data_IF_751869212903
#
_entry.id   IF_751869212903
#
_cell.length_a   1.000
_cell.length_b   1.000
_cell.length_c   1.000
_cell.angle_alpha   90.00
_cell.angle_beta   90.00
_cell.angle_gamma   90.00
#
_symmetry.space_group_name_H-M   'P 1'
#
loop_
_entity.id
_entity.type
_entity.pdbx_description
1 polymer ?
#
# COMPACT_ATOMS: atom_id res chain seq x y z
N UNK A 1 -6.64 8.51 39.55
CA UNK A 1 -6.44 7.58 37.65
C UNK A 1 -7.41 8.11 36.57
N UNK A 2 -7.18 9.36 35.73
CA UNK A 2 -7.47 9.23 34.30
C UNK A 2 -7.06 10.07 33.48
N UNK A 3 -6.74 8.77 32.96
CA UNK A 3 -5.45 9.11 31.74
C UNK A 3 -5.89 10.51 31.34
N UNK A 4 -5.19 11.30 31.05
CA UNK A 4 -5.82 12.80 30.00
C UNK A 4 -4.80 11.92 28.65
N UNK A 5 -5.95 11.14 27.96
CA UNK A 5 -5.61 10.71 26.12
C UNK A 5 -5.33 12.95 25.94
N UNK A 6 -4.20 13.53 26.06
CA UNK A 6 -4.00 14.51 25.30
C UNK A 6 -3.49 14.33 23.91
N UNK A 7 -4.08 14.84 22.96
CA UNK A 7 -3.50 15.20 21.61
C UNK A 7 -2.50 14.56 20.39
N UNK A 8 -2.08 13.34 21.18
CA UNK A 8 -0.57 13.37 20.38
C UNK A 8 -0.35 11.66 19.94
N UNK A 9 -1.60 11.24 19.36
CA UNK A 9 -1.95 9.88 18.78
C UNK A 9 -1.87 9.91 17.21
N UNK A 10 -2.25 11.09 16.55
CA UNK A 10 -2.57 10.98 15.24
C UNK A 10 -1.23 10.54 14.20
N UNK A 11 0.13 11.17 14.73
CA UNK A 11 1.06 11.57 14.02
C UNK A 11 1.74 10.12 13.89
N UNK A 12 1.83 9.28 15.09
CA UNK A 12 2.83 8.20 15.49
C UNK A 12 2.16 6.60 14.64
N UNK A 13 0.86 7.32 14.07
CA UNK A 13 -0.18 6.00 13.72
C UNK A 13 0.13 6.04 12.01
N UNK A 14 0.52 6.85 11.46
CA UNK A 14 0.38 6.90 9.77
C UNK A 14 1.75 6.14 9.21
N UNK A 15 2.55 6.61 10.19
CA UNK A 15 3.99 5.96 9.63
C UNK A 15 3.89 4.20 10.29
N UNK A 16 3.41 4.00 11.20
CA UNK A 16 3.20 2.60 11.02
C UNK A 16 1.94 2.13 10.00
N UNK A 17 1.28 2.31 9.94
CA UNK A 17 0.85 2.18 9.03
C UNK A 17 1.36 2.46 7.72
N UNK A 18 2.24 3.27 7.08
CA UNK A 18 2.98 3.19 5.68
C UNK A 18 3.45 1.97 5.88
N UNK A 19 4.37 1.22 7.02
CA UNK A 19 5.45 0.49 7.03
C UNK A 19 4.50 -0.83 6.78
N UNK A 20 3.46 -0.69 7.14
CA UNK A 20 2.69 -1.93 7.09
C UNK A 20 1.91 -2.11 5.82
N UNK A 21 2.21 -1.22 5.15
CA UNK A 21 2.11 -1.19 3.15
C UNK A 21 3.17 -1.34 2.62
N UNK A 22 4.48 -1.50 3.63
CA UNK A 22 5.80 -2.40 2.67
C UNK A 22 5.52 -3.56 2.34
N UNK A 23 4.63 -4.30 3.94
CA UNK A 23 5.01 -5.44 3.65
C UNK A 23 3.89 -6.40 2.55
N UNK A 24 2.98 -5.54 2.41
CA UNK A 24 1.99 -5.34 1.03
C UNK A 24 0.83 -6.20 1.60
N UNK A 25 0.24 -6.01 0.68
CA UNK A 25 -1.39 -6.50 0.98
C UNK A 25 -1.86 -7.16 -0.10
N UNK A 26 -2.66 -8.38 -0.09
CA UNK A 26 -3.93 -9.15 -1.38
C UNK A 26 -4.94 -7.94 -1.41
N UNK A 27 -4.75 -7.95 -2.70
CA UNK A 27 -5.87 -7.26 -2.72
C UNK A 27 -6.61 -8.01 -4.24
N UNK A 28 -7.48 -7.68 -5.19
CA UNK A 28 -7.90 -7.83 -6.35
C UNK A 28 -7.69 -6.89 -7.04
N UNK A 29 -7.02 -6.70 -8.46
CA UNK A 29 -6.57 -5.92 -9.09
C UNK A 29 -7.76 -5.57 -10.85
N UNK A 30 -8.91 -4.90 -10.84
CA UNK A 30 -9.26 -4.79 -12.15
C UNK A 30 -8.71 -3.84 -13.49
N UNK A 31 -8.03 -4.95 -13.96
CA UNK A 31 -7.18 -4.50 -15.08
C UNK A 31 -8.51 -3.90 -16.08
N UNK A 32 -8.43 -2.77 -16.76
CA UNK A 32 -8.94 -2.26 -17.96
C UNK A 32 -9.93 -3.15 -18.77
N UNK A 33 -11.63 -2.69 -19.35
CA UNK A 33 -12.98 -3.47 -19.31
C UNK A 33 -12.88 -4.99 -19.75
N UNK A 34 -11.98 -5.64 -20.35
CA UNK A 34 -11.39 -6.49 -20.97
C UNK A 34 -10.52 -7.73 -20.83
N UNK A 35 -10.23 -7.47 -19.19
CA UNK A 35 -9.41 -8.08 -18.54
C UNK A 35 -10.03 -8.63 -17.49
N UNK A 36 -9.83 -9.86 -16.68
CA UNK A 36 -10.44 -10.40 -15.87
C UNK A 36 -9.55 -9.86 -14.73
N UNK A 37 -10.79 -9.37 -13.43
CA UNK A 37 -9.83 -9.41 -12.17
C UNK A 37 -9.20 -10.65 -11.26
N UNK A 38 -7.62 -9.99 -11.15
CA UNK A 38 -6.92 -10.63 -11.09
C UNK A 38 -6.29 -10.12 -9.72
N UNK A 39 -6.33 -11.70 -8.44
CA UNK A 39 -5.74 -11.53 -7.42
C UNK A 39 -4.09 -11.41 -7.61
N UNK A 40 -3.84 -10.25 -6.67
CA UNK A 40 -2.12 -9.78 -6.81
C UNK A 40 -1.96 -9.11 -5.36
N UNK A 41 -0.51 -8.82 -4.73
CA UNK A 41 0.01 -8.74 -4.09
C UNK A 41 0.28 -6.93 -4.24
N UNK A 42 -0.57 -5.96 -3.35
CA UNK A 42 0.15 -4.72 -3.93
C UNK A 42 1.29 -4.31 -2.56
N UNK A 43 2.44 -3.53 -2.60
CA UNK A 43 3.44 -3.17 -1.82
C UNK A 43 3.43 -1.99 -2.04
N UNK A 44 3.87 -0.95 -1.06
CA UNK A 44 4.10 0.07 -1.17
C UNK A 44 5.54 0.15 -1.59
N UNK A 45 6.50 1.12 -2.08
CA UNK A 45 7.75 1.40 -1.89
C UNK A 45 7.86 2.84 -1.76
N UNK A 46 8.00 2.68 -0.43
CA UNK A 46 8.02 4.42 0.34
C UNK A 46 9.40 5.12 -0.40
N UNK A 47 10.31 4.44 0.10
CA UNK A 47 11.40 5.00 -0.39
C UNK A 47 11.21 5.85 -2.24
N UNK A 48 10.73 4.83 -3.14
CA UNK A 48 10.85 5.30 -4.20
C UNK A 48 9.51 5.92 -4.72
N UNK A 49 8.83 6.07 -3.72
CA UNK A 49 6.92 6.79 -4.08
C UNK A 49 6.24 6.06 -5.03
N UNK A 50 6.02 4.81 -5.06
CA UNK A 50 6.04 3.51 -5.85
C UNK A 50 4.61 2.62 -5.33
N UNK A 51 3.75 2.60 -6.15
CA UNK A 51 2.79 1.39 -5.86
C UNK A 51 3.35 0.12 -6.84
N UNK A 52 3.62 -1.34 -6.09
CA UNK A 52 4.08 -1.98 -7.11
C UNK A 52 3.13 -3.21 -6.66
N UNK A 53 2.85 -4.39 -7.84
CA UNK A 53 2.31 -5.61 -7.89
C UNK A 53 2.97 -6.45 -7.97
N UNK A 54 2.93 -7.55 -7.21
CA UNK A 54 3.74 -8.69 -7.47
C UNK A 54 2.39 -10.00 -7.94
N UNK A 55 2.63 -11.16 -8.32
CA UNK A 55 2.04 -12.40 -8.72
C UNK A 55 1.80 -13.12 -7.06
N UNK A 56 2.49 -13.46 -6.41
CA UNK A 56 3.17 -13.77 -5.35
C UNK A 56 3.86 -13.00 -4.24
N UNK A 57 3.24 -13.22 -2.57
CA UNK A 57 4.50 -12.44 -1.82
C UNK A 57 5.84 -12.99 -2.27
N UNK A 58 6.86 -12.53 -2.08
CA UNK A 58 8.22 -12.74 -2.29
C UNK A 58 8.86 -12.54 -3.78
N UNK A 59 7.76 -12.64 -4.81
CA UNK A 59 8.17 -12.27 -6.41
C UNK A 59 8.20 -11.21 -7.06
N UNK A 60 8.84 -11.22 -8.44
CA UNK A 60 9.35 -9.99 -9.08
C UNK A 60 8.39 -9.30 -9.21
N UNK A 61 8.45 -7.86 -8.90
CA UNK A 61 7.42 -7.09 -9.60
C UNK A 61 7.02 -7.03 -11.03
N UNK A 62 5.33 -7.22 -10.89
CA UNK A 62 4.62 -7.65 -12.18
C UNK A 62 4.59 -6.14 -13.06
N UNK A 63 4.91 -5.14 -12.41
CA UNK A 63 4.63 -3.90 -12.79
C UNK A 63 4.58 -2.53 -11.36
N UNK A 64 4.31 -1.44 -12.11
CA UNK A 64 4.64 -0.52 -10.82
C UNK A 64 3.99 0.57 -11.07
N UNK A 65 2.58 1.57 -10.35
CA UNK A 65 2.63 2.93 -10.41
C UNK A 65 3.11 3.90 -9.62
N UNK A 66 3.65 4.71 -10.19
CA UNK A 66 4.06 6.30 -9.38
C UNK A 66 2.83 6.54 -8.79
N UNK A 67 2.91 7.41 -7.78
CA UNK A 67 1.92 8.18 -7.15
C UNK A 67 2.02 9.41 -7.94
N UNK A 68 1.77 9.71 -9.09
CA UNK A 68 1.23 10.73 -9.31
C UNK A 68 0.23 11.19 -9.27
N UNK A 69 -0.02 12.50 -8.59
CA UNK A 69 -1.06 13.48 -8.28
C UNK A 69 -1.67 13.25 -9.49
N UNK A 70 -3.04 12.67 -9.39
CA UNK A 70 -4.38 12.75 -10.30
C UNK A 70 -4.63 14.08 -10.16
N UNK A 71 -4.33 15.25 -10.93
CA UNK A 71 -4.82 16.24 -10.88
C UNK A 71 -6.23 16.14 -11.22
#
# INVERSE_FOLDING_TARGET
MAALYNGNQIENDDWARFRSLERGLVVTIFFGKNKRPEKRTLQVRIETRQLVWIRAQGGKPEGSCKFIQCS
#
